data_IF_761233565938
#
_entry.id   IF_761233565938
#
_cell.length_a   1.000
_cell.length_b   1.000
_cell.length_c   1.000
_cell.angle_alpha   90.00
_cell.angle_beta   90.00
_cell.angle_gamma   90.00
#
_symmetry.space_group_name_H-M   'P 1'
#
loop_
_entity.id
_entity.type
_entity.pdbx_description
1 polymer ?
#
# COMPACT_ATOMS: atom_id res chain seq x y z
N UNK A 1 61.56 -27.29 -45.12
CA UNK A 1 63.47 -26.34 -44.72
C UNK A 1 62.98 -25.83 -43.84
N UNK A 2 63.55 -25.56 -42.51
CA UNK A 2 63.95 -24.62 -41.40
C UNK A 2 62.84 -24.86 -40.52
N UNK A 3 62.92 -25.26 -39.37
CA UNK A 3 63.71 -25.41 -38.41
C UNK A 3 64.31 -24.22 -37.45
N UNK A 4 64.23 -24.40 -36.32
CA UNK A 4 64.88 -23.45 -34.89
C UNK A 4 63.40 -22.60 -34.13
N UNK A 5 63.61 -22.46 -33.18
CA UNK A 5 64.44 -22.96 -32.01
C UNK A 5 63.43 -22.50 -30.90
N UNK A 6 63.56 -23.23 -29.69
CA UNK A 6 63.23 -22.74 -28.57
C UNK A 6 63.52 -21.75 -27.76
N UNK A 7 63.38 -21.27 -26.85
CA UNK A 7 64.08 -20.73 -25.45
C UNK A 7 63.20 -20.68 -24.39
N UNK A 8 63.35 -21.76 -23.64
CA UNK A 8 62.71 -22.01 -21.88
C UNK A 8 63.07 -20.36 -21.42
N UNK A 9 61.92 -20.03 -20.75
CA UNK A 9 61.91 -18.85 -19.71
C UNK A 9 61.32 -19.54 -18.38
N UNK A 10 61.59 -19.41 -16.89
CA UNK A 10 61.39 -19.81 -15.90
C UNK A 10 60.81 -18.82 -15.10
N UNK A 11 59.93 -18.57 -14.55
CA UNK A 11 59.46 -17.14 -13.87
C UNK A 11 58.03 -17.40 -13.68
N UNK A 12 57.20 -18.48 -12.84
CA UNK A 12 56.15 -18.45 -12.59
C UNK A 12 55.90 -17.53 -11.08
N UNK A 13 55.03 -16.30 -10.48
CA UNK A 13 54.83 -16.21 -9.27
C UNK A 13 53.25 -16.48 -9.35
N UNK A 14 52.85 -17.29 -8.53
CA UNK A 14 51.52 -17.35 -7.98
C UNK A 14 51.00 -16.67 -7.11
N UNK A 15 50.02 -15.81 -8.14
CA UNK A 15 48.66 -15.11 -7.24
C UNK A 15 47.35 -15.71 -8.18
N UNK A 16 46.51 -16.56 -7.08
CA UNK A 16 45.39 -16.90 -7.52
C UNK A 16 45.00 -15.88 -6.72
N UNK A 17 44.13 -14.78 -7.50
CA UNK A 17 43.30 -13.87 -7.66
C UNK A 17 41.80 -14.51 -7.39
N UNK A 18 41.40 -14.43 -5.66
CA UNK A 18 39.39 -14.75 -5.23
C UNK A 18 39.10 -14.37 -6.12
N UNK A 19 38.52 -15.03 -6.98
CA UNK A 19 37.07 -14.68 -7.53
C UNK A 19 35.69 -14.84 -7.04
N UNK A 20 35.06 -13.53 -6.43
CA UNK A 20 34.26 -13.74 -5.94
C UNK A 20 32.54 -13.85 -6.71
N UNK A 21 32.34 -14.85 -7.79
CA UNK A 21 31.17 -14.57 -8.14
C UNK A 21 30.06 -14.63 -7.89
N UNK A 22 29.08 -13.65 -7.24
CA UNK A 22 28.17 -13.71 -6.50
C UNK A 22 26.57 -14.04 -7.75
N UNK A 23 26.79 -15.13 -8.23
CA UNK A 23 25.09 -15.56 -8.53
C UNK A 23 24.09 -15.66 -7.52
N UNK A 24 23.20 -14.54 -8.31
CA UNK A 24 21.88 -14.39 -7.44
C UNK A 24 20.51 -15.17 -8.40
N UNK A 25 20.72 -16.44 -7.89
CA UNK A 25 19.11 -17.47 -8.12
C UNK A 25 17.88 -17.02 -7.39
N UNK A 26 17.47 -15.93 -7.84
CA UNK A 26 16.02 -15.85 -7.50
C UNK A 26 15.14 -17.31 -7.07
N UNK A 27 14.75 -18.01 -6.84
CA UNK A 27 14.03 -18.67 -7.21
C UNK A 27 14.02 -19.81 -5.76
N UNK A 28 12.83 -19.88 -4.66
CA UNK A 28 12.56 -20.46 -3.44
C UNK A 28 13.49 -20.31 -2.76
N UNK A 29 13.19 -19.45 -1.73
CA UNK A 29 13.83 -19.18 -0.57
C UNK A 29 14.95 -19.69 0.11
N UNK A 30 15.85 -19.81 -0.56
CA UNK A 30 17.18 -20.42 0.33
C UNK A 30 18.54 -19.38 -0.38
N UNK A 31 18.80 -18.96 0.60
CA UNK A 31 20.22 -17.73 1.02
C UNK A 31 21.73 -19.05 1.07
N UNK A 32 21.49 -19.93 -0.06
CA UNK A 32 23.13 -19.96 -0.17
C UNK A 32 24.62 -19.85 -0.25
N UNK A 33 24.94 -19.76 0.31
CA UNK A 33 26.23 -19.25 -0.28
C UNK A 33 26.93 -20.09 -0.45
N UNK A 34 27.29 -20.50 -1.20
CA UNK A 34 28.30 -21.68 -1.86
C UNK A 34 29.66 -21.06 -1.99
N UNK A 35 30.83 -21.62 -1.27
CA UNK A 35 31.83 -21.81 -1.37
C UNK A 35 32.21 -22.76 -1.73
N UNK A 36 33.25 -22.38 -2.95
CA UNK A 36 33.69 -23.90 -3.98
C UNK A 36 34.98 -23.63 -3.12
N UNK A 37 35.75 -24.43 -2.51
CA UNK A 37 37.28 -24.42 -2.15
C UNK A 37 37.64 -25.90 -3.13
N UNK A 38 38.67 -26.06 -3.52
CA UNK A 38 39.30 -27.51 -4.62
C UNK A 38 40.11 -27.53 -3.47
N UNK A 39 40.13 -29.26 -3.12
CA UNK A 39 40.96 -29.33 -1.97
C UNK A 39 40.24 -30.19 -1.38
N UNK A 40 40.88 -31.49 -1.12
CA UNK A 40 40.39 -32.92 -0.87
C UNK A 40 40.16 -32.63 0.55
N UNK A 41 38.87 -32.09 1.22
CA UNK A 41 38.11 -32.57 1.97
C UNK A 41 36.79 -32.15 1.91
N UNK A 42 35.72 -33.24 1.68
CA UNK A 42 34.28 -33.38 2.14
C UNK A 42 33.99 -31.96 3.07
N UNK A 43 33.49 -31.16 2.42
CA UNK A 43 32.75 -30.38 3.72
C UNK A 43 30.54 -30.60 4.35
N UNK A 44 31.45 -31.37 4.95
CA UNK A 44 29.48 -31.55 5.31
C UNK A 44 28.87 -30.41 5.52
N UNK A 45 28.09 -29.52 4.95
CA UNK A 45 27.40 -28.42 5.47
C UNK A 45 26.30 -29.13 6.38
N UNK A 46 26.60 -28.51 7.76
CA UNK A 46 25.45 -28.60 8.37
C UNK A 46 24.08 -28.42 8.33
N UNK A 47 23.41 -28.91 7.32
CA UNK A 47 21.99 -28.86 6.98
C UNK A 47 20.93 -27.98 8.30
N UNK A 48 20.92 -26.53 8.13
CA UNK A 48 19.69 -26.11 9.29
C UNK A 48 18.77 -26.62 9.01
N UNK A 49 18.06 -26.98 10.60
CA UNK A 49 16.83 -27.77 10.70
C UNK A 49 15.77 -26.79 10.47
N UNK A 50 14.73 -26.77 9.62
CA UNK A 50 14.02 -26.10 9.12
C UNK A 50 13.17 -25.62 10.02
N UNK A 51 13.04 -23.99 10.14
CA UNK A 51 12.45 -24.09 11.56
C UNK A 51 10.68 -23.55 11.17
N UNK A 52 9.95 -24.70 11.77
CA UNK A 52 8.47 -24.10 11.49
C UNK A 52 7.76 -23.91 12.76
N UNK A 53 6.56 -23.08 12.32
CA UNK A 53 5.77 -22.66 13.41
C UNK A 53 4.39 -23.54 13.15
N UNK A 54 4.36 -23.51 15.01
CA UNK A 54 2.84 -24.16 15.09
C UNK A 54 1.87 -23.38 14.43
N UNK A 55 0.71 -23.85 13.85
CA UNK A 55 -0.70 -23.15 13.75
C UNK A 55 -0.95 -22.06 14.91
N UNK A 56 -0.68 -22.39 15.71
CA UNK A 56 -1.25 -21.17 17.42
C UNK A 56 -0.19 -20.09 16.82
N UNK A 57 1.08 -20.50 16.72
CA UNK A 57 2.25 -19.59 16.76
C UNK A 57 2.26 -18.90 15.84
N UNK A 58 1.85 -19.58 14.25
CA UNK A 58 1.57 -18.51 13.01
C UNK A 58 0.24 -17.38 13.28
N UNK A 59 -0.79 -17.99 14.09
CA UNK A 59 -1.70 -17.21 14.53
C UNK A 59 -1.35 -15.90 15.01
N UNK A 60 -0.51 -15.93 16.34
CA UNK A 60 -0.23 -15.12 17.11
C UNK A 60 0.79 -14.09 16.26
N UNK A 61 1.95 -14.34 15.31
CA UNK A 61 2.86 -13.89 14.72
C UNK A 61 1.46 -12.57 14.10
N UNK A 62 0.37 -13.29 13.41
CA UNK A 62 -0.52 -12.71 12.49
C UNK A 62 -1.14 -11.29 13.14
N UNK A 63 -1.81 -11.68 14.56
CA UNK A 63 -2.37 -10.67 16.06
C UNK A 63 -1.05 -9.55 16.04
N UNK A 64 -0.26 -9.84 16.36
CA UNK A 64 1.15 -9.12 16.62
C UNK A 64 1.33 -8.30 15.70
N UNK A 65 1.42 -8.89 14.12
CA UNK A 65 1.54 -7.97 13.06
C UNK A 65 0.55 -6.92 12.16
N UNK A 66 -0.61 -7.57 12.69
CA UNK A 66 -1.80 -6.97 12.99
C UNK A 66 -1.90 -5.57 13.36
N UNK A 67 -1.59 -5.69 14.89
CA UNK A 67 -1.33 -4.87 15.98
C UNK A 67 -0.13 -3.61 15.69
N UNK A 68 0.77 -4.03 14.81
CA UNK A 68 1.96 -3.09 14.06
C UNK A 68 2.71 -3.44 14.85
N UNK A 69 3.44 -4.55 15.33
CA UNK A 69 4.22 -5.04 15.89
C UNK A 69 5.51 -4.90 14.48
N UNK A 70 7.03 -4.49 15.33
CA UNK A 70 7.69 -5.11 13.76
C UNK A 70 7.88 -6.54 13.86
N UNK A 71 9.10 -6.73 12.90
CA UNK A 71 9.19 -8.28 12.64
C UNK A 71 10.30 -8.97 13.35
N UNK A 72 11.26 -8.11 13.93
CA UNK A 72 12.28 -7.90 14.77
C UNK A 72 11.48 -8.39 16.64
N UNK A 73 10.34 -7.85 16.71
CA UNK A 73 9.64 -7.84 17.76
C UNK A 73 9.03 -8.65 18.06
N UNK A 74 8.46 -9.15 17.03
CA UNK A 74 7.62 -11.06 16.91
C UNK A 74 8.48 -11.85 16.87
N UNK A 75 9.74 -11.43 16.17
CA UNK A 75 10.96 -13.11 15.97
C UNK A 75 11.24 -12.86 17.47
N UNK A 76 11.70 -11.78 18.58
CA UNK A 76 12.52 -12.07 19.64
C UNK A 76 11.39 -12.51 20.50
N UNK A 77 10.37 -12.65 20.45
CA UNK A 77 9.27 -13.05 20.90
C UNK A 77 9.00 -15.08 21.06
N UNK A 78 9.40 -15.32 19.90
CA UNK A 78 9.71 -16.97 19.55
C UNK A 78 10.96 -17.22 19.51
N UNK A 79 12.34 -16.28 20.15
CA UNK A 79 13.74 -16.60 20.21
C UNK A 79 14.10 -16.77 18.70
N UNK A 80 13.54 -15.96 17.52
CA UNK A 80 13.83 -16.41 16.53
C UNK A 80 14.21 -14.93 15.29
N UNK A 81 15.03 -15.12 14.85
CA UNK A 81 14.97 -14.03 13.42
C UNK A 81 14.14 -13.70 13.11
N UNK A 82 14.02 -11.67 12.71
CA UNK A 82 13.12 -11.54 12.01
C UNK A 82 13.05 -11.93 10.37
N UNK A 83 13.74 -12.66 9.86
CA UNK A 83 13.66 -13.56 8.35
C UNK A 83 12.89 -14.77 8.49
N UNK A 84 12.82 -15.14 9.63
CA UNK A 84 11.50 -16.48 9.77
C UNK A 84 10.00 -15.61 9.81
N UNK A 85 9.89 -14.73 10.60
CA UNK A 85 8.67 -14.07 10.70
C UNK A 85 8.20 -13.59 8.84
N UNK A 86 9.76 -12.99 7.96
CA UNK A 86 9.45 -12.55 7.49
C UNK A 86 8.84 -13.64 6.52
N UNK A 87 9.03 -14.69 6.37
CA UNK A 87 8.51 -15.90 5.30
C UNK A 87 7.25 -16.28 6.06
N UNK A 88 7.05 -15.99 6.76
CA UNK A 88 5.53 -16.24 7.18
C UNK A 88 4.47 -15.29 6.72
N UNK A 89 5.07 -14.16 6.97
CA UNK A 89 4.12 -13.26 6.36
C UNK A 89 4.00 -12.53 4.64
N UNK A 90 5.25 -12.86 4.13
CA UNK A 90 5.55 -12.75 2.57
C UNK A 90 4.91 -13.57 1.61
N UNK A 91 4.78 -15.31 2.07
CA UNK A 91 3.77 -15.75 1.37
C UNK A 91 2.67 -15.02 1.26
N UNK A 92 1.91 -14.34 1.95
CA UNK A 92 0.43 -13.35 1.45
C UNK A 92 0.83 -11.99 1.68
N UNK A 93 1.50 -11.91 1.03
CA UNK A 93 2.24 -10.19 1.04
C UNK A 93 2.06 -9.42 2.38
N UNK A 94 1.72 -9.78 3.29
CA UNK A 94 1.68 -9.24 4.75
C UNK A 94 0.18 -9.03 5.38
N UNK A 95 -0.39 -10.20 4.58
CA UNK A 95 -2.46 -9.93 4.68
C UNK A 95 -2.51 -11.16 5.15
N UNK A 96 -3.31 -11.30 6.33
CA UNK A 96 -3.86 -12.41 6.60
C UNK A 96 -4.31 -13.36 6.24
N UNK A 97 -4.20 -14.91 6.04
CA UNK A 97 -4.93 -14.99 5.54
C UNK A 97 -6.57 -15.42 5.94
N UNK A 98 -8.05 -15.45 5.78
CA UNK A 98 -9.22 -15.52 6.29
C UNK A 98 -9.02 -17.25 6.83
N UNK A 99 -9.44 -17.43 8.16
CA UNK A 99 -9.52 -18.87 8.77
C UNK A 99 -10.29 -18.84 7.75
N UNK A 100 -10.16 -20.39 7.61
CA UNK A 100 -10.81 -21.14 6.74
C UNK A 100 -12.08 -22.02 7.23
N UNK A 101 -13.69 -21.55 7.20
CA UNK A 101 -14.56 -22.42 7.17
C UNK A 101 -15.66 -23.02 6.27
N UNK A 102 -15.69 -24.16 7.24
CA UNK A 102 -16.57 -25.09 6.16
C UNK A 102 -18.04 -24.56 5.30
N UNK A 103 -18.42 -24.65 4.18
CA UNK A 103 -19.25 -24.41 3.85
C UNK A 103 -20.35 -25.09 4.67
N UNK A 104 -21.69 -24.23 4.89
CA UNK A 104 -22.94 -24.81 5.85
C UNK A 104 -23.38 -26.28 5.40
N UNK A 105 -23.48 -26.48 3.55
CA UNK A 105 -24.10 -27.58 2.94
C UNK A 105 -22.27 -29.00 3.09
N UNK A 106 -21.40 -28.52 3.47
CA UNK A 106 -20.53 -29.76 3.50
C UNK A 106 -20.71 -30.11 4.82
N UNK A 107 -20.60 -31.46 5.03
CA UNK A 107 -20.22 -33.00 5.87
C UNK A 107 -19.50 -32.32 7.34
N UNK A 108 -19.98 -31.82 8.11
CA UNK A 108 -19.13 -31.73 9.57
C UNK A 108 -18.43 -33.07 9.61
N UNK A 109 -17.53 -33.30 10.70
CA UNK A 109 -16.78 -34.18 11.07
C UNK A 109 -17.69 -35.07 11.98
N UNK A 110 -18.46 -34.33 12.68
CA UNK A 110 -19.40 -35.41 13.82
C UNK A 110 -20.81 -36.31 12.45
N UNK A 111 -20.68 -35.70 11.38
CA UNK A 111 -21.53 -36.55 10.66
C UNK A 111 -20.80 -37.58 9.71
N UNK A 112 -19.58 -37.14 9.44
CA UNK A 112 -18.80 -38.59 8.90
C UNK A 112 -18.67 -39.31 10.33
N UNK A 113 -18.12 -39.00 11.37
CA UNK A 113 -18.32 -40.07 12.43
C UNK A 113 -19.27 -40.86 12.61
N UNK A 114 -20.66 -40.61 12.09
CA UNK A 114 -22.16 -41.24 12.77
C UNK A 114 -22.20 -42.12 10.90
N UNK A 115 -21.64 -41.47 9.87
CA UNK A 115 -21.51 -42.08 8.57
C UNK A 115 -20.52 -43.56 8.62
N UNK A 116 -19.23 -43.37 9.18
CA UNK A 116 -18.23 -44.34 9.76
C UNK A 116 -19.07 -45.38 10.54
N UNK A 117 -19.69 -45.03 12.07
CA UNK A 117 -20.05 -45.88 12.25
C UNK A 117 -21.81 -46.54 12.05
N UNK A 118 -22.45 -45.87 11.55
CA UNK A 118 -23.19 -46.46 9.98
C UNK A 118 -22.76 -47.65 9.24
N UNK A 119 -21.49 -47.28 8.75
CA UNK A 119 -21.09 -48.33 7.58
C UNK A 119 -20.32 -49.47 9.07
N UNK A 120 -19.81 -49.26 10.09
CA UNK A 120 -19.37 -50.05 10.56
C UNK A 120 -20.61 -51.69 11.21
N UNK A 121 -21.68 -51.42 11.15
CA UNK A 121 -23.11 -51.96 11.65
C UNK A 121 -23.46 -52.32 10.01
N UNK A 122 -23.17 -52.02 9.31
CA UNK A 122 -23.42 -52.66 7.86
C UNK A 122 -25.03 -52.18 7.82
N UNK A 123 -25.15 -50.79 7.70
CA UNK A 123 -26.25 -49.42 7.57
C UNK A 123 -26.48 -49.57 6.69
N UNK A 124 -27.71 -49.27 5.88
CA UNK A 124 -28.03 -49.30 4.34
C UNK A 124 -27.54 -47.42 4.20
N UNK A 125 -26.82 -47.16 3.39
CA UNK A 125 -26.83 -45.55 2.53
C UNK A 125 -27.54 -44.59 3.44
N UNK A 126 -28.76 -45.02 2.36
CA UNK A 126 -30.59 -44.30 2.70
C UNK A 126 -30.61 -44.54 3.97
N UNK A 127 -30.68 -45.16 4.52
CA UNK A 127 -30.82 -45.14 6.09
C UNK A 127 -29.84 -44.08 7.49
N UNK A 128 -28.34 -44.25 6.66
CA UNK A 128 -27.36 -43.69 7.10
C UNK A 128 -28.01 -42.03 6.86
N UNK A 129 -28.45 -41.98 5.48
CA UNK A 129 -29.05 -40.67 4.94
C UNK A 129 -30.27 -39.36 5.81
N UNK A 130 -30.93 -41.10 6.05
CA UNK A 130 -32.35 -40.21 6.87
C UNK A 130 -31.85 -39.51 8.68
N UNK A 131 -31.02 -40.65 9.19
CA UNK A 131 -30.47 -40.26 10.26
C UNK A 131 -29.65 -39.02 10.31
N UNK A 132 -28.61 -38.28 8.92
CA UNK A 132 -28.37 -37.20 9.17
C UNK A 132 -28.94 -36.09 8.61
N UNK A 133 -30.30 -36.54 8.25
CA UNK A 133 -31.33 -35.49 7.29
C UNK A 133 -30.15 -34.90 6.48
N UNK A 134 -30.10 -35.92 5.26
CA UNK A 134 -28.81 -35.52 4.54
C UNK A 134 -29.43 -36.13 3.12
N UNK A 135 -29.51 -35.60 1.71
CA UNK A 135 -29.41 -36.48 0.42
C UNK A 135 -28.89 -37.55 0.82
N UNK A 136 -29.53 -39.14 0.42
CA UNK A 136 -28.62 -40.37 0.17
C UNK A 136 -27.51 -40.13 -1.02
N UNK A 137 -27.70 -39.47 -1.97
CA UNK A 137 -26.55 -38.92 -3.14
C UNK A 137 -25.20 -38.46 -2.62
N UNK A 138 -25.54 -37.08 -1.10
CA UNK A 138 -24.50 -36.49 -0.76
C UNK A 138 -23.84 -37.99 0.09
N UNK A 139 -24.31 -38.69 0.22
CA UNK A 139 -23.92 -39.96 1.68
C UNK A 139 -22.76 -40.73 0.50
N UNK A 140 -23.62 -41.79 -0.04
CA UNK A 140 -23.01 -42.33 -1.41
C UNK A 140 -22.05 -41.52 -2.18
N UNK A 141 -21.89 -40.20 -2.68
CA UNK A 141 -20.66 -39.84 -3.21
C UNK A 141 -19.60 -39.36 -2.15
N UNK A 142 -20.22 -38.97 -0.53
CA UNK A 142 -18.99 -38.90 0.35
C UNK A 142 -17.94 -40.43 0.27
N UNK A 143 -19.22 -41.39 0.51
CA UNK A 143 -18.43 -42.48 1.33
C UNK A 143 -17.43 -43.04 -0.35
N UNK A 144 -18.15 -43.30 -1.73
CA UNK A 144 -17.21 -43.54 -2.94
C UNK A 144 -16.06 -42.93 -3.06
N UNK A 145 -16.21 -41.22 -2.87
CA UNK A 145 -15.17 -40.29 -2.97
C UNK A 145 -13.84 -40.68 -1.82
N UNK A 146 -14.17 -41.54 -0.79
CA UNK A 146 -13.39 -41.77 0.29
C UNK A 146 -12.81 -43.48 0.54
N UNK A 147 -12.98 -44.23 -0.90
CA UNK A 147 -12.65 -45.49 -0.75
C UNK A 147 -13.80 -46.48 -0.58
N UNK A 148 -15.23 -46.07 -0.61
CA UNK A 148 -15.71 -47.04 -0.20
C UNK A 148 -16.40 -47.39 0.81
N UNK A 149 -17.07 -48.09 1.29
CA UNK A 149 -17.61 -48.44 2.80
C UNK A 149 -16.67 -49.02 3.64
N UNK A 150 -15.92 -50.06 3.21
CA UNK A 150 -14.84 -51.62 3.35
C UNK A 150 -13.56 -49.67 4.08
N UNK A 151 -12.94 -48.60 3.60
CA UNK A 151 -12.08 -48.10 3.81
C UNK A 151 -12.21 -46.79 4.16
N UNK A 152 -13.78 -46.42 4.18
CA UNK A 152 -14.15 -45.15 4.61
C UNK A 152 -13.57 -44.69 6.59
N UNK A 153 -12.87 -44.07 6.50
CA UNK A 153 -13.02 -43.13 7.54
C UNK A 153 -13.05 -41.98 8.22
N UNK A 154 -13.58 -41.46 9.46
CA UNK A 154 -14.53 -39.77 9.27
C UNK A 154 -13.51 -39.05 9.09
N UNK A 155 -11.96 -39.21 9.48
CA UNK A 155 -10.72 -38.17 10.36
C UNK A 155 -10.13 -38.05 8.75
N UNK A 156 -9.55 -39.51 7.69
CA UNK A 156 -9.31 -39.15 6.79
C UNK A 156 -10.64 -38.72 5.87
N UNK A 157 -11.60 -39.12 5.62
CA UNK A 157 -12.19 -38.27 4.79
C UNK A 157 -12.56 -36.50 4.91
N UNK A 158 -12.73 -35.87 6.31
CA UNK A 158 -12.34 -34.68 6.72
C UNK A 158 -11.06 -34.03 6.32
N UNK A 159 -10.20 -34.61 6.78
CA UNK A 159 -8.64 -34.12 6.59
C UNK A 159 -8.78 -33.86 4.56
N UNK A 160 -9.20 -35.42 3.72
CA UNK A 160 -9.23 -35.35 2.42
C UNK A 160 -10.54 -33.62 1.78
N UNK A 161 -11.33 -33.61 2.75
CA UNK A 161 -12.45 -32.65 2.24
C UNK A 161 -11.93 -31.70 2.01
N UNK A 162 -10.97 -31.21 3.41
CA UNK A 162 -10.04 -29.94 3.21
C UNK A 162 -8.84 -29.59 2.26
N UNK A 163 -8.68 -30.85 2.24
CA UNK A 163 -7.58 -30.98 0.78
C UNK A 163 -7.91 -30.15 -0.51
N UNK A 164 -9.08 -30.83 -1.09
CA UNK A 164 -9.74 -30.91 -2.02
C UNK A 164 -10.48 -29.57 -1.97
N UNK A 165 -11.15 -28.68 -0.88
CA UNK A 165 -11.31 -27.30 -1.06
C UNK A 165 -10.01 -26.17 -0.90
N UNK A 166 -8.85 -26.16 -0.95
CA UNK A 166 -7.93 -25.66 -1.69
C UNK A 166 -7.64 -25.30 -2.59
N UNK A 167 -8.61 -25.98 -3.74
CA UNK A 167 -8.43 -25.83 -5.22
C UNK A 167 -8.55 -23.83 -5.37
N UNK A 168 -7.02 -23.66 -5.79
CA UNK A 168 -7.12 -22.14 -5.85
C UNK A 168 -8.53 -21.23 -7.05
N UNK A 169 -8.98 -20.22 -5.94
CA UNK A 169 -10.65 -19.91 -7.00
C UNK A 169 -9.56 -18.56 -7.97
N UNK A 170 -10.30 -18.91 -9.00
CA UNK A 170 -9.59 -17.52 -9.93
C UNK A 170 -10.06 -16.32 -9.15
N UNK A 171 -8.68 -15.23 -9.29
CA UNK A 171 -9.57 -13.63 -8.57
C UNK A 171 -10.30 -12.87 -9.90
N UNK A 172 -11.04 -12.33 -9.54
CA UNK A 172 -11.95 -11.52 -10.21
C UNK A 172 -11.00 -10.87 -11.53
N UNK A 173 -10.10 -10.39 -11.01
CA UNK A 173 -9.10 -9.23 -11.89
C UNK A 173 -8.55 -10.20 -13.22
N UNK A 174 -8.65 -11.71 -12.67
CA UNK A 174 -8.16 -12.73 -13.74
C UNK A 174 -9.54 -13.25 -14.42
N UNK A 175 -10.51 -13.34 -13.86
CA UNK A 175 -11.63 -13.79 -14.66
C UNK A 175 -11.85 -12.38 -15.40
N UNK A 176 -11.44 -11.22 -15.68
CA UNK A 176 -11.55 -9.81 -15.92
C UNK A 176 -10.71 -9.04 -16.19
N UNK A 177 -10.65 -8.85 -17.81
CA UNK A 177 -8.97 -8.55 -18.27
C UNK A 177 -9.49 -6.70 -18.44
N UNK A 178 -10.24 -6.20 -18.87
CA UNK A 178 -11.14 -5.16 -18.90
C UNK A 178 -11.00 -4.32 -18.07
N UNK A 179 -11.46 -5.31 -17.06
CA UNK A 179 -11.58 -4.44 -15.19
C UNK A 179 -10.24 -4.11 -15.04
N UNK A 180 -9.20 -5.63 -14.98
CA UNK A 180 -7.84 -5.46 -14.63
C UNK A 180 -6.79 -4.20 -15.31
N UNK A 181 -6.93 -4.32 -16.71
CA UNK A 181 -6.71 -2.83 -17.37
C UNK A 181 -6.78 -1.59 -16.68
N UNK A 182 -8.25 -1.26 -16.47
CA UNK A 182 -8.64 -0.22 -16.10
C UNK A 182 -7.96 -0.18 -14.55
N UNK A 183 -7.54 -1.17 -13.99
CA UNK A 183 -7.33 -1.29 -12.21
C UNK A 183 -5.75 -0.62 -12.76
N UNK A 184 -5.15 -1.33 -13.17
CA UNK A 184 -4.07 -1.29 -13.58
C UNK A 184 -3.39 0.11 -14.34
N UNK A 185 -3.98 0.75 -14.94
CA UNK A 185 -4.23 2.47 -15.49
C UNK A 185 -4.38 3.41 -14.64
N UNK A 186 -5.27 3.12 -13.55
CA UNK A 186 -5.54 3.81 -12.34
C UNK A 186 -4.56 3.82 -11.31
N UNK A 187 -3.37 2.61 -11.12
CA UNK A 187 -2.34 2.29 -10.56
C UNK A 187 -1.29 3.15 -10.89
N UNK A 188 -0.97 3.20 -12.21
CA UNK A 188 0.43 3.88 -12.85
C UNK A 188 0.12 4.94 -12.56
N UNK A 189 -1.17 5.84 -12.43
CA UNK A 189 -1.63 7.39 -12.35
C UNK A 189 -1.62 7.68 -10.87
N UNK A 190 -0.82 7.10 -10.14
CA UNK A 190 -0.49 6.83 -8.50
C UNK A 190 -1.80 7.03 -7.85
N UNK A 191 -2.78 6.25 -8.29
CA UNK A 191 -4.29 6.52 -7.40
C UNK A 191 -3.77 5.03 -6.47
N UNK A 192 -4.37 5.35 -5.54
CA UNK A 192 -4.18 3.92 -4.19
C UNK A 192 -5.64 2.86 -4.51
N UNK A 193 -5.14 1.67 -4.36
CA UNK A 193 -6.21 0.69 -4.73
C UNK A 193 -7.39 0.89 -3.54
N UNK A 194 -7.37 1.78 -2.56
CA UNK A 194 -8.59 2.14 -2.23
C UNK A 194 -9.65 3.38 -2.56
N UNK A 195 -8.78 4.43 -3.13
CA UNK A 195 -9.28 5.86 -4.14
C UNK A 195 -9.84 4.55 -5.66
N UNK A 196 -9.27 3.46 -6.35
CA UNK A 196 -9.45 2.77 -7.48
C UNK A 196 -10.95 1.94 -6.91
N UNK A 197 -11.20 1.30 -6.06
CA UNK A 197 -12.11 0.66 -5.47
C UNK A 197 -13.10 1.23 -5.02
N UNK A 198 -13.03 2.64 -4.64
CA UNK A 198 -14.44 3.82 -4.57
C UNK A 198 -14.95 4.55 -5.73
N UNK A 199 -13.57 4.66 -6.39
CA UNK A 199 -13.72 5.22 -7.81
C UNK A 199 -14.70 4.15 -8.57
N UNK A 200 -14.68 2.82 -8.54
CA UNK A 200 -15.26 1.93 -9.39
C UNK A 200 -16.64 1.84 -8.82
N UNK A 201 -16.80 2.09 -7.68
CA UNK A 201 -18.30 1.87 -7.19
C UNK A 201 -19.04 3.44 -6.98
N UNK A 202 -18.20 4.47 -7.65
CA UNK A 202 -19.04 5.57 -7.81
C UNK A 202 -19.17 5.10 -9.81
N UNK A 203 -18.43 4.92 -10.32
CA UNK A 203 -18.64 4.85 -11.48
C UNK A 203 -19.66 3.51 -12.18
N UNK A 204 -19.74 2.83 -11.35
CA UNK A 204 -20.58 1.62 -11.79
C UNK A 204 -21.22 1.47 -10.92
N UNK A 205 -22.50 1.93 -10.77
CA UNK A 205 -23.10 1.79 -9.38
C UNK A 205 -24.29 0.99 -9.93
N UNK A 206 -24.64 -0.30 -9.18
CA UNK A 206 -25.05 -1.22 -9.16
C UNK A 206 -24.44 -2.71 -10.37
N UNK A 207 -23.96 -2.49 -10.97
CA UNK A 207 -22.43 -2.93 -11.55
C UNK A 207 -21.83 -4.47 -10.82
N UNK A 208 -21.85 -4.84 -9.91
CA UNK A 208 -20.61 -5.43 -8.92
C UNK A 208 -20.16 -6.32 -9.90
N UNK A 209 -20.21 -6.61 -11.15
CA UNK A 209 -19.34 -7.22 -12.24
C UNK A 209 -17.78 -6.12 -12.68
N UNK A 210 -18.16 -4.70 -12.30
CA UNK A 210 -17.23 -3.46 -12.96
C UNK A 210 -16.27 -2.98 -11.50
N UNK A 211 -16.72 -3.45 -10.30
CA UNK A 211 -16.18 -2.91 -9.19
C UNK A 211 -15.19 -4.30 -8.40
N UNK A 212 -14.80 -4.04 -7.94
CA UNK A 212 -13.67 -4.75 -7.15
C UNK A 212 -12.97 -4.08 -5.78
N UNK A 213 -12.75 -4.92 -4.65
CA UNK A 213 -12.23 -4.14 -3.59
C UNK A 213 -11.04 -3.84 -3.74
N UNK A 214 -10.55 -2.99 -2.80
CA UNK A 214 -9.02 -2.63 -2.36
C UNK A 214 -8.15 -3.88 -2.04
N UNK A 215 -9.15 -4.66 -1.00
CA UNK A 215 -8.14 -5.85 -0.85
C UNK A 215 -7.80 -6.74 -1.58
N UNK A 216 -8.76 -6.92 -2.77
CA UNK A 216 -8.60 -7.42 -3.82
C UNK A 216 -7.21 -7.22 -5.06
N UNK A 217 -7.72 -5.84 -5.27
CA UNK A 217 -6.27 -5.21 -5.96
C UNK A 217 -5.13 -5.37 -5.03
N UNK A 218 -4.79 -5.15 -4.01
CA UNK A 218 -3.61 -5.23 -2.89
C UNK A 218 -3.40 -6.94 -2.97
N UNK A 219 -4.43 -7.91 -2.79
CA UNK A 219 -3.93 -9.02 -3.29
C UNK A 219 -3.22 -10.12 -4.65
N UNK A 220 -3.62 -9.07 -5.50
CA UNK A 220 -3.34 -9.09 -6.69
C UNK A 220 -1.83 -8.33 -6.82
N UNK A 221 -1.69 -7.66 -5.87
CA UNK A 221 -0.41 -6.75 -6.20
C UNK A 221 0.75 -7.21 -5.51
N UNK A 222 0.52 -7.95 -4.17
CA UNK A 222 1.64 -8.21 -2.96
C UNK A 222 1.98 -10.15 -3.11
N UNK A 223 0.69 -10.85 -3.78
CA UNK A 223 0.38 -12.34 -3.85
C UNK A 223 0.90 -12.40 -5.52
N UNK A 224 2.01 -12.55 -5.55
CA UNK A 224 2.57 -12.72 -7.05
C UNK A 224 2.27 -14.48 -7.91
N UNK A 225 2.13 -15.24 -6.94
CA UNK A 225 0.91 -16.66 -8.04
C UNK A 225 0.11 -16.08 -8.37
N UNK A 226 -0.45 -15.42 -7.89
CA UNK A 226 -1.79 -14.61 -8.75
C UNK A 226 -1.81 -14.10 -10.19
N UNK A 227 -0.61 -13.09 -10.52
CA UNK A 227 -0.31 -13.06 -11.64
C UNK A 227 -1.01 -11.74 -12.29
N UNK A 228 -2.06 -11.25 -11.62
CA UNK A 228 -2.84 -10.85 -12.97
C UNK A 228 -2.42 -9.27 -12.89
N UNK A 229 -1.67 -8.90 -11.59
CA UNK A 229 -1.37 -7.02 -11.83
C UNK A 229 0.25 -7.68 -11.54
N UNK A 230 1.07 -6.42 -12.41
CA UNK A 230 2.39 -6.76 -12.78
C UNK A 230 2.99 -6.16 -11.34
N UNK A 231 3.93 -6.64 -11.30
CA UNK A 231 4.90 -6.33 -9.85
C UNK A 231 5.26 -4.76 -10.06
N UNK A 232 5.50 -4.41 -11.29
CA UNK A 232 5.94 -3.03 -11.34
C UNK A 232 5.24 -1.67 -10.80
N UNK A 233 4.11 -2.51 -10.61
CA UNK A 233 2.72 -1.70 -10.20
C UNK A 233 3.56 -0.77 -8.77
N UNK A 234 3.74 -1.92 -7.94
CA UNK A 234 4.30 -1.72 -6.35
C UNK A 234 5.21 -0.53 -6.43
N UNK A 235 5.80 0.23 -7.35
CA UNK A 235 6.34 1.56 -7.50
C UNK A 235 5.87 2.54 -7.55
N UNK A 236 4.32 2.40 -7.76
CA UNK A 236 3.00 3.52 -7.78
C UNK A 236 2.37 3.44 -6.73
N UNK A 237 2.90 2.57 -5.69
CA UNK A 237 1.83 2.53 -4.34
C UNK A 237 2.85 3.88 -3.44
N UNK A 238 2.26 4.69 -2.62
CA UNK A 238 2.43 5.39 -1.74
C UNK A 238 3.79 4.87 -1.08
N UNK A 239 3.64 3.99 -0.43
CA UNK A 239 4.43 2.81 0.60
C UNK A 239 5.37 2.03 -0.77
N UNK A 240 5.95 1.68 -1.12
CA UNK A 240 6.95 1.62 -1.97
C UNK A 240 7.71 -0.03 -1.23
N UNK A 241 6.98 -0.60 -0.72
CA UNK A 241 6.87 -2.23 0.07
C UNK A 241 7.27 -3.69 0.12
N UNK A 242 7.68 -4.41 -0.15
CA UNK A 242 7.20 -5.97 -0.64
C UNK A 242 6.37 -6.41 0.01
N UNK A 243 6.01 -5.88 1.40
CA UNK A 243 5.14 -6.25 2.41
C UNK A 243 3.95 -5.42 2.69
N UNK A 244 2.89 -5.36 2.87
CA UNK A 244 1.48 -4.29 3.30
C UNK A 244 2.10 -4.13 5.10
N UNK A 245 1.95 -3.30 5.57
CA UNK A 245 2.37 -2.96 6.65
C UNK A 245 1.11 -2.70 7.58
N UNK A 246 0.42 -2.79 8.51
CA UNK A 246 -0.65 -2.60 9.65
C UNK A 246 -0.69 -0.75 9.84
N UNK A 247 -2.05 -0.48 9.37
CA UNK A 247 -2.14 1.06 9.76
C UNK A 247 -2.21 1.56 11.55
N UNK A 248 -2.03 0.29 12.50
CA UNK A 248 -1.39 0.91 13.85
C UNK A 248 -0.15 0.97 14.05
N UNK A 249 1.04 0.93 12.73
CA UNK A 249 2.60 0.97 13.14
C UNK A 249 2.85 2.38 13.03
N UNK A 250 2.86 3.04 14.18
CA UNK A 250 2.90 3.92 15.11
C UNK A 250 4.36 4.58 14.49
N UNK A 251 4.38 6.28 14.30
CA UNK A 251 5.76 7.21 13.93
C UNK A 251 5.57 7.99 14.45
N UNK A 252 6.65 7.89 15.32
CA UNK A 252 6.65 9.04 16.70
C UNK A 252 7.39 10.43 15.81
N UNK A 253 7.02 11.62 16.32
CA UNK A 253 7.53 12.79 15.57
C UNK A 253 7.80 13.50 16.55
N UNK A 254 8.99 14.74 16.74
CA UNK A 254 9.59 15.44 17.40
C UNK A 254 8.90 17.17 16.65
N UNK A 255 9.16 17.71 17.54
CA UNK A 255 8.21 19.46 16.77
C UNK A 255 9.55 20.34 17.34
N UNK A 256 8.92 21.82 16.66
CA UNK A 256 9.86 23.08 17.39
C UNK A 256 9.29 24.46 16.59
N UNK A 257 9.13 25.03 17.33
CA UNK A 257 9.65 26.92 16.93
C UNK A 257 8.45 27.79 17.35
N UNK A 258 8.22 28.79 17.95
CA UNK A 258 7.36 30.16 17.56
C UNK A 258 7.46 31.53 17.12
N UNK A 259 6.77 32.17 16.46
CA UNK A 259 6.37 33.40 15.97
C UNK A 259 5.81 34.67 16.51
N UNK A 260 5.96 35.68 16.47
CA UNK A 260 5.40 36.59 17.27
C UNK A 260 4.36 37.71 16.51
N UNK A 261 3.26 38.27 16.68
CA UNK A 261 2.11 39.39 16.04
C UNK A 261 1.46 38.42 14.60
N UNK A 262 1.19 37.35 14.70
CA UNK A 262 0.24 36.46 14.07
C UNK A 262 -1.48 36.90 14.53
N UNK A 263 -2.07 37.16 13.77
CA UNK A 263 -4.11 36.73 13.56
C UNK A 263 -3.92 35.44 13.83
N UNK A 264 -4.42 35.02 15.19
CA UNK A 264 -4.77 33.44 15.66
C UNK A 264 -5.16 32.93 14.39
N UNK A 265 -5.83 31.85 14.53
CA UNK A 265 -6.39 30.24 13.82
C UNK A 265 -8.15 30.89 14.51
N UNK A 266 -7.84 31.09 16.05
CA UNK A 266 -9.02 31.07 17.04
C UNK A 266 -9.77 32.01 17.01
N UNK A 267 -9.38 33.94 16.28
CA UNK A 267 -10.37 34.52 15.23
C UNK A 267 -11.24 34.39 13.77
N UNK A 268 -10.83 33.01 13.41
CA UNK A 268 -11.65 32.80 12.51
C UNK A 268 -12.82 32.83 12.73
N UNK A 269 -13.86 33.58 11.14
CA UNK A 269 -15.46 33.30 11.39
C UNK A 269 -15.26 32.14 11.38
N UNK A 270 -16.53 30.99 12.36
CA UNK A 270 -17.66 30.38 12.26
C UNK A 270 -17.39 29.26 10.68
N UNK A 271 -17.82 30.48 9.74
CA UNK A 271 -17.77 29.56 8.30
C UNK A 271 -16.45 29.34 7.69
N UNK A 272 -15.29 29.75 8.06
CA UNK A 272 -13.83 29.55 7.77
C UNK A 272 -13.80 28.07 8.51
N UNK A 273 -14.41 27.67 9.86
CA UNK A 273 -13.65 26.25 10.32
C UNK A 273 -14.90 25.70 9.65
N UNK A 274 -16.14 25.58 9.34
CA UNK A 274 -16.98 24.75 7.86
C UNK A 274 -16.39 24.50 6.57
N UNK A 275 -15.67 23.61 6.57
CA UNK A 275 -15.67 23.01 5.55
C UNK A 275 -15.98 22.99 4.08
N UNK A 276 -17.25 23.14 4.39
CA UNK A 276 -18.99 23.10 3.71
C UNK A 276 -18.81 24.53 2.40
N UNK A 277 -18.05 25.67 3.34
CA UNK A 277 -17.79 27.00 1.96
C UNK A 277 -16.49 26.90 1.62
N UNK A 278 -16.20 27.26 0.31
CA UNK A 278 -15.31 26.89 -0.47
C UNK A 278 -14.79 28.24 -0.75
N UNK A 279 -13.19 28.69 -0.75
CA UNK A 279 -12.69 29.70 -0.87
C UNK A 279 -11.11 30.28 0.07
N UNK A 280 -11.51 29.13 0.91
CA UNK A 280 -10.63 28.98 2.40
C UNK A 280 -9.32 28.23 1.98
N UNK A 281 -8.36 28.75 2.37
CA UNK A 281 -7.14 28.08 1.68
C UNK A 281 -6.23 27.86 2.61
N UNK A 282 -5.63 26.47 2.62
CA UNK A 282 -4.45 26.17 3.48
C UNK A 282 -3.26 26.05 3.03
N UNK A 283 -2.05 26.94 2.96
CA UNK A 283 -0.82 27.30 2.25
C UNK A 283 0.09 26.56 3.13
N UNK A 284 1.19 25.89 2.65
CA UNK A 284 2.38 25.27 3.06
C UNK A 284 3.89 25.64 2.15
N UNK A 285 5.34 25.47 2.61
CA UNK A 285 6.40 25.32 1.83
C UNK A 285 6.51 24.05 1.91
N UNK A 286 6.99 23.21 0.70
CA UNK A 286 7.69 22.13 0.54
C UNK A 286 9.21 22.11 0.38
N UNK A 287 10.06 22.00 1.63
CA UNK A 287 11.57 22.23 1.23
C UNK A 287 12.06 21.08 0.13
N UNK A 288 12.91 21.26 -0.53
CA UNK A 288 13.84 20.05 -1.30
C UNK A 288 15.19 20.27 -0.68
N UNK A 289 16.15 19.84 -1.51
CA UNK A 289 17.57 19.64 -1.49
C UNK A 289 18.05 21.18 -2.29
N UNK A 290 19.19 21.17 -2.09
CA UNK A 290 19.59 22.59 -2.44
C UNK A 290 18.72 24.23 -1.80
N UNK A 291 18.65 23.85 -0.84
CA UNK A 291 17.48 24.55 -0.20
C UNK A 291 16.18 25.90 -1.14
N UNK A 292 15.83 24.69 -1.65
CA UNK A 292 14.71 24.53 -2.99
C UNK A 292 13.48 24.68 -2.45
N UNK A 293 12.27 25.53 -2.90
CA UNK A 293 11.19 25.27 -2.28
C UNK A 293 9.69 25.26 -3.38
N UNK A 294 9.09 24.78 -3.15
CA UNK A 294 7.67 24.82 -4.09
C UNK A 294 6.42 25.07 -3.09
N UNK A 295 5.56 25.87 -3.01
CA UNK A 295 4.98 26.67 -2.52
C UNK A 295 3.33 25.56 -2.69
N UNK A 296 2.75 24.96 -1.82
CA UNK A 296 1.47 24.43 -1.29
C UNK A 296 0.32 24.85 -1.17
N UNK A 297 -0.77 25.40 -2.43
CA UNK A 297 -1.92 25.91 -1.75
C UNK A 297 -3.05 24.96 -1.59
N UNK A 298 -3.67 24.13 -1.01
CA UNK A 298 -4.83 23.58 -0.64
C UNK A 298 -5.97 24.02 -0.47
N UNK A 299 -7.33 24.08 -1.19
CA UNK A 299 -8.23 24.38 -0.80
C UNK A 299 -9.40 23.51 0.45
N UNK A 300 -10.13 23.88 1.12
CA UNK A 300 -10.31 23.00 2.43
C UNK A 300 -11.49 22.47 2.29
N UNK A 301 -12.54 23.00 1.26
CA UNK A 301 -13.65 21.75 0.88
C UNK A 301 -13.22 21.17 -0.37
N UNK A 302 -13.08 21.75 -1.76
CA UNK A 302 -12.73 20.65 -2.36
C UNK A 302 -11.68 19.66 -2.62
N UNK A 303 -10.96 19.90 -1.56
CA UNK A 303 -9.10 19.37 -1.65
C UNK A 303 -8.27 19.61 -2.87
N UNK A 304 -8.26 21.02 -3.83
CA UNK A 304 -8.30 21.49 -4.79
C UNK A 304 -6.73 21.58 -4.16
N UNK A 305 -5.68 21.37 -5.20
CA UNK A 305 -4.18 21.87 -5.21
C UNK A 305 -3.79 22.57 -6.22
N UNK A 306 -3.10 23.43 -5.67
CA UNK A 306 -1.96 24.12 -6.69
C UNK A 306 -0.63 24.42 -6.09
N UNK A 307 -0.03 24.69 -7.27
CA UNK A 307 1.66 24.42 -6.84
C UNK A 307 2.37 25.84 -7.48
N UNK A 308 2.75 26.34 -6.65
CA UNK A 308 3.71 27.84 -7.24
C UNK A 308 5.03 27.36 -6.80
N UNK A 309 5.57 27.45 -7.88
CA UNK A 309 7.12 27.93 -7.91
C UNK A 309 7.57 29.09 -7.86
N UNK A 310 8.23 28.68 -6.65
CA UNK A 310 9.06 29.92 -5.43
C UNK A 310 10.86 29.79 -6.46
N UNK A 311 11.10 31.25 -6.11
CA UNK A 311 12.43 31.60 -6.45
C UNK A 311 13.43 31.03 -5.11
N UNK A 312 13.21 31.76 -4.19
CA UNK A 312 13.91 31.81 -2.88
C UNK A 312 12.84 31.75 -1.44
N UNK A 313 13.18 30.88 -0.17
CA UNK A 313 12.55 31.30 0.53
C UNK A 313 11.88 32.44 1.13
N UNK A 314 12.46 33.53 0.53
CA UNK A 314 12.79 35.07 1.32
C UNK A 314 11.41 35.19 0.91
N UNK A 315 10.61 36.40 1.86
CA UNK A 315 8.89 37.15 2.24
C UNK A 315 9.03 37.30 0.50
N UNK A 316 9.45 38.44 -0.01
CA UNK A 316 9.65 38.72 -1.23
C UNK A 316 8.80 37.87 -2.09
N UNK A 317 9.91 36.81 -2.44
CA UNK A 317 9.55 35.88 -3.94
C UNK A 317 8.54 35.26 -3.21
N UNK A 318 7.84 34.90 -2.10
CA UNK A 318 6.82 34.03 -1.59
C UNK A 318 5.56 34.83 -1.78
N UNK A 319 5.47 36.22 -1.61
CA UNK A 319 4.47 36.87 -1.52
C UNK A 319 4.45 37.29 -3.08
N UNK A 320 5.28 37.20 -3.60
CA UNK A 320 5.22 38.51 -4.99
C UNK A 320 4.45 36.51 -6.16
N UNK A 321 4.92 35.31 -5.66
CA UNK A 321 4.83 34.47 -6.38
C UNK A 321 2.98 33.36 -5.89
N UNK A 322 2.50 34.20 -4.72
CA UNK A 322 1.33 33.75 -4.24
C UNK A 322 0.38 34.82 -4.49
N UNK A 323 0.62 36.45 -4.99
CA UNK A 323 -0.04 37.42 -5.36
C UNK A 323 -0.19 36.87 -7.35
N UNK A 324 0.75 36.38 -7.64
CA UNK A 324 0.25 36.31 -9.45
C UNK A 324 -0.47 34.77 -9.48
N UNK A 325 -0.26 34.28 -8.47
CA UNK A 325 -1.23 32.68 -8.32
C UNK A 325 -2.70 33.17 -7.70
N UNK A 326 -2.99 33.77 -6.88
CA UNK A 326 -4.40 34.82 -6.72
C UNK A 326 -5.18 34.97 -7.96
N UNK A 327 -4.22 35.87 -8.57
CA UNK A 327 -5.15 36.60 -9.54
C UNK A 327 -5.33 35.61 -10.96
N UNK A 328 -5.16 33.96 -10.50
CA UNK A 328 -5.69 32.94 -11.83
C UNK A 328 -7.37 32.75 -11.10
N UNK A 329 -7.45 32.83 -10.26
CA UNK A 329 -8.79 32.32 -9.06
C UNK A 329 -9.57 33.82 -9.36
N UNK A 330 -11.31 33.17 -9.34
CA UNK A 330 -11.72 34.43 -8.94
C UNK A 330 -12.13 34.92 -7.82
N UNK A 331 -12.19 35.95 -7.73
CA UNK A 331 -12.23 36.60 -5.68
C UNK A 331 -12.89 35.76 -4.75
N UNK A 332 -14.34 35.24 -5.23
CA UNK A 332 -15.27 34.61 -4.29
C UNK A 332 -14.21 33.26 -3.58
N UNK A 333 -13.44 32.70 -5.19
CA UNK A 333 -12.77 31.17 -4.81
C UNK A 333 -11.54 31.39 -3.80
N UNK A 334 -11.08 32.78 -3.54
CA UNK A 334 -10.05 33.04 -2.65
C UNK A 334 -9.93 33.82 -1.52
N UNK A 335 -10.74 33.64 -0.99
CA UNK A 335 -11.33 34.43 0.68
C UNK A 335 -10.21 34.61 1.55
N UNK A 336 -10.13 33.16 2.05
CA UNK A 336 -8.95 33.14 2.98
C UNK A 336 -7.59 32.03 3.07
N UNK A 337 -6.79 32.39 3.50
CA UNK A 337 -5.52 32.08 3.71
C UNK A 337 -5.01 31.84 4.85
N UNK A 338 -4.87 30.37 5.20
CA UNK A 338 -4.29 30.06 6.04
C UNK A 338 -2.49 29.51 5.88
N UNK A 339 -1.94 30.11 6.89
CA UNK A 339 -0.22 29.91 6.81
C UNK A 339 0.23 29.15 8.15
N UNK A 340 1.28 28.24 7.73
CA UNK A 340 2.12 28.40 9.57
C UNK A 340 2.55 29.76 9.88
N UNK A 341 3.22 29.99 11.14
CA UNK A 341 3.80 31.00 11.26
C UNK A 341 5.32 31.13 10.89
N UNK A 342 5.72 30.72 9.53
CA UNK A 342 6.59 30.61 8.89
C UNK A 342 6.81 32.52 8.59
N UNK A 343 7.90 32.64 8.90
CA UNK A 343 8.58 33.90 8.79
C UNK A 343 8.72 34.13 7.02
N UNK A 344 8.55 33.30 6.15
CA UNK A 344 8.43 33.42 4.64
C UNK A 344 6.98 34.54 4.14
N UNK A 345 6.54 34.43 5.18
CA UNK A 345 4.88 35.27 5.32
C UNK A 345 4.90 36.78 5.85
N UNK A 346 6.07 36.51 6.40
CA UNK A 346 5.97 38.06 7.10
C UNK A 346 5.50 39.43 6.55
N UNK A 347 5.51 39.41 5.18
CA UNK A 347 4.85 40.48 4.36
C UNK A 347 3.25 40.32 4.47
N UNK A 348 2.34 39.34 5.03
CA UNK A 348 1.16 38.84 4.42
C UNK A 348 0.20 40.17 4.44
N UNK A 349 0.40 41.24 5.03
CA UNK A 349 -0.29 42.89 4.61
C UNK A 349 -0.18 43.12 3.13
N UNK A 350 0.91 42.96 2.66
CA UNK A 350 1.26 43.11 1.09
C UNK A 350 0.52 42.28 0.62
N UNK A 351 0.14 41.17 0.72
CA UNK A 351 -0.38 39.62 0.30
C UNK A 351 -1.96 39.94 0.33
N UNK A 352 -2.46 40.46 1.56
CA UNK A 352 -3.85 40.84 1.90
C UNK A 352 -4.15 42.06 0.99
N UNK A 353 -3.56 42.62 1.13
CA UNK A 353 -4.37 44.43 0.01
C UNK A 353 -4.13 43.76 -1.66
N UNK A 354 -2.85 43.15 -2.00
CA UNK A 354 -3.11 42.69 -3.05
C UNK A 354 -3.86 41.75 -3.99
N UNK A 355 -4.48 41.00 -2.86
CA UNK A 355 -5.35 39.98 -3.45
C UNK A 355 -6.66 39.96 -2.78
N UNK A 356 -7.05 41.05 -1.86
CA UNK A 356 -8.32 40.61 -1.03
C UNK A 356 -8.34 39.86 -0.06
N UNK A 357 -7.35 39.01 0.29
CA UNK A 357 -7.58 38.11 0.64
C UNK A 357 -7.55 37.90 2.66
N UNK A 358 -8.33 37.05 3.27
CA UNK A 358 -7.72 37.35 4.57
C UNK A 358 -6.58 36.13 5.10
N UNK A 359 -5.30 36.56 5.68
CA UNK A 359 -4.39 36.03 6.22
C UNK A 359 -4.61 35.54 7.28
N UNK A 360 -4.71 34.11 8.14
CA UNK A 360 -4.17 33.51 9.18
C UNK A 360 -3.51 32.93 9.55
N UNK A 361 -2.68 32.98 10.52
CA UNK A 361 -1.51 32.41 11.13
C UNK A 361 -2.14 31.12 12.01
N UNK A 362 -1.43 29.77 11.73
CA UNK A 362 -1.94 28.87 12.79
C UNK A 362 -1.48 28.67 14.01
N UNK A 363 -1.61 28.13 15.17
CA UNK A 363 -1.15 28.26 16.64
C UNK A 363 0.26 27.99 16.38
N UNK A 364 1.21 27.89 17.54
CA UNK A 364 1.66 27.19 17.79
C UNK A 364 2.01 26.25 18.41
N UNK A 365 2.68 24.96 17.45
CA UNK A 365 2.45 23.81 18.02
C UNK A 365 0.92 22.72 17.21
N UNK A 366 0.39 23.67 16.98
CA UNK A 366 -1.28 23.21 16.36
C UNK A 366 -1.14 22.40 15.00
N UNK A 367 -0.46 21.55 14.92
CA UNK A 367 -0.20 20.82 13.34
C UNK A 367 -1.32 20.41 12.56
N UNK A 368 -2.53 19.81 13.54
CA UNK A 368 -3.68 19.64 12.93
C UNK A 368 -4.54 20.51 12.57
N UNK A 369 -4.39 21.78 12.58
CA UNK A 369 -4.96 23.00 12.16
C UNK A 369 -4.95 23.25 10.40
N UNK A 370 -3.98 22.47 10.12
CA UNK A 370 -3.77 22.66 8.82
C UNK A 370 -3.67 21.01 7.92
N UNK A 371 -4.53 20.04 8.85
CA UNK A 371 -4.48 18.49 7.93
C UNK A 371 -4.90 18.35 6.80
N UNK A 372 -5.44 19.15 5.83
CA UNK A 372 -5.63 19.39 4.71
C UNK A 372 -4.19 19.07 3.67
N UNK A 373 -3.37 20.08 4.24
CA UNK A 373 -2.21 20.72 3.80
C UNK A 373 -1.08 19.55 3.88
N UNK A 374 -0.94 18.91 5.12
CA UNK A 374 -0.17 18.24 5.38
C UNK A 374 -0.37 16.75 5.05
N UNK A 375 -1.68 16.42 4.50
CA UNK A 375 -2.32 14.92 3.85
C UNK A 375 -1.48 15.17 2.41
N UNK A 376 -1.74 16.60 1.99
CA UNK A 376 -1.63 16.56 0.35
C UNK A 376 0.22 16.66 0.14
N UNK A 377 0.86 16.83 1.37
CA UNK A 377 2.22 17.50 0.95
C UNK A 377 2.71 15.96 0.67
N UNK A 378 1.70 14.73 1.83
CA UNK A 378 3.12 13.76 1.68
C UNK A 378 2.01 12.49 0.43
N UNK A 379 1.21 13.18 0.06
CA UNK A 379 0.97 12.91 -1.48
C UNK A 379 1.84 13.07 -2.28
N UNK A 380 2.26 14.38 -2.40
CA UNK A 380 3.14 15.23 -2.96
C UNK A 380 4.37 14.39 -2.96
N UNK A 381 4.71 13.85 -1.87
CA UNK A 381 6.25 13.10 -1.77
C UNK A 381 6.49 12.04 -2.87
N UNK A 382 5.20 11.77 -3.53
CA UNK A 382 5.20 10.21 -4.72
C UNK A 382 5.80 11.09 -5.41
N UNK A 383 5.47 12.56 -5.89
CA UNK A 383 6.02 13.14 -7.25
C UNK A 383 7.19 13.59 -7.07
N UNK A 384 7.32 14.24 -5.54
CA UNK A 384 8.74 15.24 -5.40
C UNK A 384 9.11 15.01 -3.99
N UNK A 385 9.91 13.38 -4.25
CA UNK A 385 10.68 12.53 -3.32
C UNK A 385 11.72 13.52 -2.38
N UNK A 386 11.75 13.29 -0.94
CA UNK A 386 12.60 13.88 -0.45
C UNK A 386 14.09 14.08 -0.79
N UNK A 387 14.58 14.98 -0.50
CA UNK A 387 16.42 14.97 -1.30
C UNK A 387 16.17 15.66 -2.84
N UNK A 388 14.96 16.14 -3.15
CA UNK A 388 14.66 16.37 -5.19
C UNK A 388 14.97 17.73 -4.63
N UNK A 389 15.71 18.17 -5.95
CA UNK A 389 15.83 19.90 -5.81
C UNK A 389 14.73 20.30 -7.07
N UNK A 390 13.94 21.03 -6.15
CA UNK A 390 12.84 21.19 -6.56
C UNK A 390 12.96 22.70 -7.43
N UNK A 391 13.83 23.34 -7.38
CA UNK A 391 14.57 24.46 -8.11
C UNK A 391 14.74 23.77 -9.36
N UNK A 392 14.88 23.16 -9.79
CA UNK A 392 14.68 22.63 -11.64
C UNK A 392 13.66 21.73 -12.01
N UNK A 393 12.18 22.15 -11.08
CA UNK A 393 10.97 21.78 -11.46
C UNK A 393 10.40 22.94 -12.39
N UNK A 394 10.00 23.28 -13.21
CA UNK A 394 9.49 24.09 -13.85
C UNK A 394 7.88 24.79 -13.93
N UNK A 395 6.93 25.70 -13.22
CA UNK A 395 5.93 26.03 -13.51
C UNK A 395 4.53 25.23 -13.89
N UNK A 396 5.15 24.37 -15.35
CA UNK A 396 4.64 23.87 -15.98
C UNK A 396 4.49 22.44 -15.24
N UNK A 397 5.54 21.59 -15.19
CA UNK A 397 5.67 20.39 -14.62
C UNK A 397 4.80 20.15 -12.93
N UNK A 398 5.20 21.57 -11.98
CA UNK A 398 4.17 21.68 -10.88
C UNK A 398 2.41 21.52 -11.34
N UNK A 399 2.67 22.37 -12.70
CA UNK A 399 0.66 22.25 -12.79
C UNK A 399 0.87 20.99 -13.12
N UNK A 400 1.10 20.17 -14.09
CA UNK A 400 1.12 19.13 -14.40
C UNK A 400 0.92 18.24 -13.23
N UNK A 401 1.98 18.05 -12.26
CA UNK A 401 2.00 17.31 -10.89
C UNK A 401 0.30 17.71 -10.12
N UNK A 402 -0.15 18.78 -10.00
CA UNK A 402 -1.35 19.22 -9.49
C UNK A 402 -2.19 18.83 -9.69
N UNK A 403 -2.17 18.60 -11.51
CA UNK A 403 -3.47 18.20 -12.23
C UNK A 403 -3.57 16.79 -11.56
N UNK A 404 -2.87 16.13 -11.85
CA UNK A 404 -2.67 14.66 -11.58
C UNK A 404 -3.54 14.15 -10.13
N UNK A 405 -2.88 15.27 -8.91
CA UNK A 405 -3.69 15.18 -7.55
C UNK A 405 -5.21 15.58 -7.28
N UNK A 406 -5.18 16.25 -8.79
CA UNK A 406 -6.95 16.88 -8.50
C UNK A 406 -7.43 15.52 -9.05
N UNK A 407 -7.04 15.21 -10.09
CA UNK A 407 -7.76 13.71 -10.89
C UNK A 407 -7.93 12.57 -9.83
N UNK A 408 -7.19 12.84 -8.33
CA UNK A 408 -7.70 11.73 -7.68
C UNK A 408 -8.46 11.11 -7.18
N UNK A 409 -9.23 10.45 -6.88
CA UNK A 409 -10.77 10.72 -5.90
C UNK A 409 -9.96 10.44 -4.58
N UNK A 410 -10.97 11.15 -3.62
CA UNK A 410 -10.59 11.17 -2.22
C UNK A 410 -12.14 10.77 -1.36
N UNK A 411 -10.92 10.07 -0.40
CA UNK A 411 -12.70 9.42 0.53
C UNK A 411 -13.10 10.42 1.30
N UNK A 412 -12.88 11.46 1.40
CA UNK A 412 -13.79 12.75 1.99
C UNK A 412 -14.53 13.44 1.03
N UNK A 413 -14.57 13.18 0.15
CA UNK A 413 -15.19 13.88 -1.33
C UNK A 413 -16.04 12.48 -1.59
N UNK A 414 -16.26 11.82 -1.11
CA UNK A 414 -16.99 10.10 -1.43
C UNK A 414 -16.91 9.90 -2.62
N UNK A 415 -15.31 9.60 -2.73
CA UNK A 415 -14.58 9.23 -3.79
C UNK A 415 -14.89 10.46 -5.38
N UNK A 416 -15.13 11.54 -4.63
CA UNK A 416 -15.33 12.27 -6.28
C UNK A 416 -14.00 12.68 -6.05
N UNK A 417 -13.28 13.53 -7.58
CA UNK A 417 -12.04 14.32 -7.29
C UNK A 417 -12.23 15.42 -6.88
N UNK A 418 -10.94 15.77 -6.64
CA UNK A 418 -11.02 17.25 -6.33
C UNK A 418 -11.22 18.70 -7.47
N UNK A 419 -10.75 18.22 -8.79
CA UNK A 419 -11.31 18.83 -9.69
C UNK A 419 -12.79 18.93 -10.21
N UNK A 420 -13.53 17.69 -9.86
CA UNK A 420 -15.14 17.80 -9.82
C UNK A 420 -15.75 18.57 -9.06
N UNK A 421 -15.04 19.06 -7.77
CA UNK A 421 -15.62 19.17 -6.57
C UNK A 421 -15.49 20.76 -7.00
N UNK A 422 -14.28 21.00 -6.94
CA UNK A 422 -13.89 22.71 -7.56
C UNK A 422 -14.64 23.25 -8.36
N UNK A 423 -14.77 22.46 -9.81
CA UNK A 423 -15.37 22.87 -10.92
C UNK A 423 -17.31 23.37 -10.59
N UNK A 424 -17.45 22.49 -9.49
CA UNK A 424 -19.06 22.86 -9.27
C UNK A 424 -19.10 23.90 -8.32
N UNK A 425 -17.95 24.74 -7.21
CA UNK A 425 -17.67 25.94 -6.59
C UNK A 425 -17.52 26.65 -7.84
N UNK A 426 -16.57 26.88 -8.70
CA UNK A 426 -16.76 27.71 -9.89
C UNK A 426 -18.02 27.72 -10.58
N UNK A 427 -18.72 26.77 -10.90
CA UNK A 427 -20.24 27.01 -11.94
C UNK A 427 -21.25 27.45 -10.66
N UNK A 428 -21.00 27.58 -9.36
CA UNK A 428 -22.13 28.16 -8.62
C UNK A 428 -22.00 29.49 -8.39
N UNK A 429 -20.81 30.15 -8.77
CA UNK A 429 -20.42 31.37 -8.33
C UNK A 429 -20.39 32.36 -10.06
N UNK A 430 -20.78 31.37 -11.02
CA UNK A 430 -20.79 31.94 -12.55
C UNK A 430 -22.00 31.98 -12.92
#
# INVERSE_FOLDING_TARGET
>A
MHQLSGTRVDGVPSQIGRVNVRIRRWAQGVNATRYFSFGDGAWVMKQRRRIYYSAAQRAEIWDRWKAGESMSSIGRRFDRESSSVFSVLSATGGMRPPDRTRASRALSLSEREEISRGLSIRRSLRGIARLLGRSPSTISREVLRNGGPERYRATGSDQAAWDRALRPKRCKLACRPALARTVSGKLRRNWSPEQVAGWLKRAWPGEPHNQVSHETIYRSLFIQARGVLKKELLTHLRARRTIRRSRHATLKRNGLGQIKDAVSISERPASVEDRAVPGHWEGDLIGGSRNSYVATLVERHSRYVMLVKIANKDTESVVSALIKQSRKLPGELYQSLTWDRGKELADHKRLALASNVEVYFCDPRSPWQRGSNENTNRLLRQYLPQGTDLSLQSQAQLSAIARQLNERPRKTLLYRTPAETFAECVAAIS
#
